data_IF_479254958070
#
_entry.id   IF_479254958070
#
_cell.length_a   1.000
_cell.length_b   1.000
_cell.length_c   1.000
_cell.angle_alpha   90.00
_cell.angle_beta   90.00
_cell.angle_gamma   90.00
#
_symmetry.space_group_name_H-M   'P 1'
#
loop_
_entity.id
_entity.type
_entity.pdbx_description
1 polymer ?
#
# COMPACT_ATOMS: atom_id res chain seq x y z
N UNK A 1 -3.62 -13.37 18.70
CA UNK A 1 -3.70 -13.60 17.10
C UNK A 1 -4.87 -14.11 16.34
N UNK A 2 -6.09 -13.77 15.58
CA UNK A 2 -6.84 -14.63 15.03
C UNK A 2 -6.38 -14.60 13.51
N UNK A 3 -6.49 -16.02 13.59
CA UNK A 3 -5.69 -16.31 11.86
C UNK A 3 -6.99 -15.96 11.34
N UNK A 4 -6.98 -14.82 10.69
CA UNK A 4 -7.70 -14.76 9.70
C UNK A 4 -7.96 -15.60 7.95
N UNK A 5 -8.46 -16.59 7.90
CA UNK A 5 -8.22 -17.35 7.21
C UNK A 5 -9.32 -17.45 5.85
N UNK A 6 -8.56 -16.70 4.68
CA UNK A 6 -9.32 -16.06 3.76
C UNK A 6 -9.77 -17.45 2.58
N UNK A 7 -11.09 -17.31 2.80
CA UNK A 7 -11.61 -18.62 2.03
C UNK A 7 -12.19 -18.42 0.77
N UNK A 8 -12.52 -16.80 -0.06
CA UNK A 8 -12.25 -16.87 -1.42
C UNK A 8 -12.99 -15.29 -1.88
N UNK A 9 -13.19 -15.59 -3.25
CA UNK A 9 -13.64 -14.16 -3.65
C UNK A 9 -15.42 -14.77 -4.21
N UNK A 10 -16.32 -13.88 -4.89
CA UNK A 10 -17.45 -13.70 -5.41
C UNK A 10 -17.17 -12.66 -6.48
N UNK A 11 -17.68 -12.95 -7.89
CA UNK A 11 -17.45 -12.14 -8.62
C UNK A 11 -18.74 -11.70 -9.28
N UNK A 12 -18.96 -10.14 -9.68
CA UNK A 12 -19.90 -9.62 -9.83
C UNK A 12 -20.32 -9.95 -11.74
N UNK A 13 -19.45 -10.38 -12.27
CA UNK A 13 -19.68 -10.61 -13.43
C UNK A 13 -19.41 -12.30 -13.63
N UNK A 14 -20.36 -12.77 -14.74
CA UNK A 14 -19.77 -14.26 -14.99
C UNK A 14 -17.90 -14.63 -14.90
N UNK A 15 -17.34 -15.18 -14.17
CA UNK A 15 -15.83 -15.74 -14.53
C UNK A 15 -16.27 -16.88 -14.88
N UNK A 16 -15.04 -17.41 -15.33
CA UNK A 16 -14.93 -18.63 -15.70
C UNK A 16 -13.87 -19.00 -15.00
N UNK A 17 -14.57 -20.30 -14.04
CA UNK A 17 -14.18 -20.95 -12.88
C UNK A 17 -12.63 -21.99 -12.89
N UNK A 18 -11.61 -20.38 -13.63
CA UNK A 18 -10.14 -21.11 -13.30
C UNK A 18 -9.63 -21.07 -11.62
N UNK A 19 -9.80 -20.10 -11.19
CA UNK A 19 -9.59 -19.67 -9.77
C UNK A 19 -10.00 -20.45 -8.35
N UNK A 20 -8.65 -21.43 -7.73
CA UNK A 20 -8.68 -22.00 -6.74
C UNK A 20 -10.27 -21.50 -5.39
N UNK A 21 -10.12 -19.79 -5.74
CA UNK A 21 -10.75 -19.65 -4.47
C UNK A 21 -11.95 -18.50 -5.09
N UNK A 22 -12.47 -19.19 -5.88
CA UNK A 22 -13.88 -18.60 -6.86
C UNK A 22 -15.09 -19.54 -6.25
N UNK A 23 -15.26 -18.52 -5.38
CA UNK A 23 -16.65 -19.37 -4.69
C UNK A 23 -18.36 -19.18 -5.67
N UNK A 24 -18.32 -18.41 -6.78
CA UNK A 24 -19.33 -17.96 -6.99
C UNK A 24 -19.98 -16.74 -7.83
N UNK A 25 -21.08 -16.06 -8.28
CA UNK A 25 -21.23 -15.20 -8.51
C UNK A 25 -22.16 -14.46 -7.58
N UNK A 26 -21.79 -12.84 -7.33
CA UNK A 26 -22.42 -12.10 -6.71
C UNK A 26 -23.89 -12.46 -5.71
N UNK A 27 -24.52 -13.42 -7.06
CA UNK A 27 -26.22 -12.91 -6.53
C UNK A 27 -26.15 -14.51 -5.46
N UNK A 28 -24.99 -15.16 -5.60
CA UNK A 28 -25.35 -16.35 -4.69
C UNK A 28 -24.58 -16.20 -3.27
N UNK A 29 -24.46 -14.74 -3.00
CA UNK A 29 -23.31 -13.95 -1.93
C UNK A 29 -24.34 -14.03 -0.49
N UNK A 30 -25.20 -14.15 -0.23
CA UNK A 30 -26.36 -14.81 0.94
C UNK A 30 -26.12 -16.22 0.98
N UNK A 31 -26.11 -17.12 -0.13
CA UNK A 31 -26.08 -18.19 0.29
C UNK A 31 -24.55 -19.27 0.23
N UNK A 32 -23.36 -18.43 0.15
CA UNK A 32 -22.08 -18.69 0.33
C UNK A 32 -22.05 -18.53 1.23
N UNK A 33 -22.34 -16.96 2.14
CA UNK A 33 -21.70 -16.70 3.86
C UNK A 33 -22.56 -17.61 4.66
N UNK A 34 -23.56 -17.97 4.26
CA UNK A 34 -24.29 -19.38 4.88
C UNK A 34 -23.71 -20.73 4.86
N UNK A 35 -23.21 -21.62 3.96
CA UNK A 35 -22.93 -22.90 3.86
C UNK A 35 -21.73 -22.39 4.56
N UNK A 36 -20.53 -21.46 3.89
CA UNK A 36 -19.10 -21.54 4.32
C UNK A 36 -19.14 -20.63 5.98
N UNK A 37 -20.11 -20.22 6.23
CA UNK A 37 -20.36 -19.59 7.36
C UNK A 37 -19.33 -18.27 7.81
N UNK A 38 -19.59 -17.63 7.20
CA UNK A 38 -18.63 -16.41 6.72
C UNK A 38 -18.50 -15.27 7.73
N UNK A 39 -17.63 -15.22 8.47
CA UNK A 39 -17.27 -13.99 9.37
C UNK A 39 -17.21 -12.88 9.57
N UNK A 40 -16.50 -12.60 7.92
CA UNK A 40 -16.56 -11.65 7.78
C UNK A 40 -16.30 -11.27 5.98
N UNK A 41 -17.38 -9.99 5.14
CA UNK A 41 -16.98 -9.81 3.64
C UNK A 41 -16.43 -8.40 3.52
N UNK A 42 -15.75 -8.03 2.69
CA UNK A 42 -15.19 -7.15 2.20
C UNK A 42 -15.50 -6.72 1.00
N UNK A 43 -16.33 -5.82 0.75
CA UNK A 43 -16.69 -5.01 -0.32
C UNK A 43 -15.69 -4.15 -1.43
N UNK A 44 -15.53 -4.22 -2.48
CA UNK A 44 -14.85 -3.78 -3.16
C UNK A 44 -15.61 -2.72 -3.91
N UNK A 45 -15.65 -1.43 -3.42
CA UNK A 45 -16.38 -0.47 -4.52
C UNK A 45 -16.17 0.53 -5.89
N UNK A 46 -15.20 -0.23 -6.13
CA UNK A 46 -14.68 0.46 -7.64
C UNK A 46 -15.72 -0.25 -8.73
N UNK A 47 -16.25 -1.54 -8.53
CA UNK A 47 -16.91 -2.11 -9.46
C UNK A 47 -18.94 -2.70 -8.84
N UNK A 48 -18.88 -1.51 -7.36
CA UNK A 48 -20.15 -2.08 -6.56
C UNK A 48 -20.68 -0.81 -6.32
N UNK A 49 -21.76 -0.19 -7.00
CA UNK A 49 -22.50 0.99 -6.32
C UNK A 49 -22.67 1.04 -4.26
N UNK A 50 -22.63 1.82 -3.93
CA UNK A 50 -23.16 1.87 -2.49
C UNK A 50 -24.77 1.28 -2.71
N UNK A 51 -25.59 1.58 -2.90
CA UNK A 51 -26.63 1.05 -2.96
C UNK A 51 -27.09 -0.38 -3.08
N UNK A 52 -26.30 -0.99 -3.68
CA UNK A 52 -26.38 -2.67 -4.05
C UNK A 52 -25.41 -3.05 -2.83
N UNK A 53 -24.65 -2.58 -2.71
CA UNK A 53 -23.74 -3.00 -1.02
C UNK A 53 -24.72 -2.98 -0.23
N UNK A 54 -25.84 -2.15 0.10
CA UNK A 54 -26.42 -1.68 1.41
C UNK A 54 -27.74 -3.02 1.21
N UNK A 55 -28.02 -3.36 -0.04
CA UNK A 55 -29.22 -4.13 -0.45
C UNK A 55 -28.34 -5.37 0.07
N UNK A 56 -27.27 -5.82 -0.18
CA UNK A 56 -26.38 -7.18 -0.09
C UNK A 56 -26.38 -7.63 1.15
N UNK A 57 -26.15 -5.89 2.08
CA UNK A 57 -25.49 -6.37 3.78
C UNK A 57 -27.10 -6.40 4.11
N UNK A 58 -28.73 -5.81 3.53
CA UNK A 58 -29.99 -6.10 4.06
C UNK A 58 -30.26 -7.51 4.00
N UNK A 59 -29.77 -8.06 2.76
CA UNK A 59 -30.32 -9.54 2.17
C UNK A 59 -29.39 -10.63 3.00
N UNK A 60 -28.03 -10.04 3.41
CA UNK A 60 -27.11 -11.27 4.09
C UNK A 60 -27.74 -11.20 5.52
N UNK A 61 -27.97 -10.02 6.03
CA UNK A 61 -28.00 -9.67 7.41
C UNK A 61 -26.98 -9.15 8.69
N UNK A 62 -27.13 -9.50 9.97
CA UNK A 62 -26.21 -9.05 10.81
C UNK A 62 -24.96 -9.75 11.74
N UNK A 63 -25.00 -10.88 10.48
CA UNK A 63 -24.17 -12.16 11.06
C UNK A 63 -22.76 -11.88 10.77
N UNK A 64 -22.59 -11.77 9.56
CA UNK A 64 -21.34 -10.86 9.00
C UNK A 64 -20.54 -9.76 9.95
N UNK A 65 -19.27 -9.38 9.58
CA UNK A 65 -18.86 -7.96 9.32
C UNK A 65 -18.98 -7.80 8.51
N UNK A 66 -19.07 -6.70 8.10
CA UNK A 66 -18.99 -5.57 6.97
C UNK A 66 -17.95 -5.14 6.62
N UNK A 67 -17.17 -4.76 5.49
CA UNK A 67 -15.77 -3.91 5.25
C UNK A 67 -16.09 -3.32 3.20
N UNK A 68 -16.23 -2.12 3.23
CA UNK A 68 -15.81 -1.34 2.44
C UNK A 68 -14.76 -0.96 2.03
N UNK A 69 -14.06 -0.82 1.26
CA UNK A 69 -12.70 -0.85 0.65
C UNK A 69 -12.88 0.06 -0.74
N UNK A 70 -13.19 1.33 -0.42
CA UNK A 70 -12.93 2.70 -1.11
C UNK A 70 -12.23 2.49 -2.46
N UNK A 71 -12.52 2.86 -3.55
CA UNK A 71 -11.79 2.61 -4.92
C UNK A 71 -10.45 3.48 -5.05
N UNK A 72 -10.46 4.77 -4.37
CA UNK A 72 -9.64 5.74 -4.35
C UNK A 72 -9.07 6.23 -2.66
N UNK A 73 -9.60 5.25 -1.85
CA UNK A 73 -8.75 5.59 -0.68
C UNK A 73 -8.18 4.15 0.21
N UNK A 74 -7.24 4.83 0.58
CA UNK A 74 -6.57 3.55 1.72
C UNK A 74 -6.90 3.59 2.88
N UNK A 75 -8.34 3.92 2.89
CA UNK A 75 -9.16 3.60 4.47
C UNK A 75 -9.93 2.78 4.05
N UNK A 76 -10.42 1.52 4.89
CA UNK A 76 -10.98 0.30 5.30
C UNK A 76 -12.41 0.82 5.71
N UNK A 77 -14.06 1.14 5.43
CA UNK A 77 -15.00 1.31 5.95
C UNK A 77 -15.25 -0.09 6.70
N UNK A 78 -15.45 0.18 7.97
CA UNK A 78 -15.87 -1.18 8.14
C UNK A 78 -17.26 -0.73 9.41
N UNK A 79 -18.17 -2.08 9.60
CA UNK A 79 -18.87 -1.82 11.02
C UNK A 79 -18.81 -2.74 12.06
N UNK A 80 -18.72 -2.56 13.33
CA UNK A 80 -18.35 -3.51 14.60
C UNK A 80 -19.39 -3.83 14.92
N UNK A 81 -20.12 -4.97 14.39
CA UNK A 81 -21.52 -5.37 14.66
C UNK A 81 -21.65 -5.89 16.02
N UNK A 82 -20.74 -6.25 16.44
CA UNK A 82 -21.50 -7.40 17.68
C UNK A 82 -21.95 -6.35 18.71
N UNK A 83 -21.41 -5.47 19.12
CA UNK A 83 -21.89 -4.47 20.66
C UNK A 83 -22.71 -3.37 19.76
N UNK A 84 -22.45 -2.40 18.61
CA UNK A 84 -23.57 -1.13 18.53
C UNK A 84 -23.77 -1.73 17.13
N UNK A 85 -24.79 -2.00 16.80
CA UNK A 85 -25.42 -2.14 15.17
C UNK A 85 -25.73 -0.83 14.44
N UNK A 86 -24.99 -0.25 13.25
CA UNK A 86 -25.30 0.65 12.84
C UNK A 86 -23.70 2.21 12.57
N UNK A 87 -22.73 1.55 13.53
CA UNK A 87 -21.49 2.17 13.56
C UNK A 87 -20.47 2.12 12.54
N UNK A 88 -20.98 3.02 11.43
CA UNK A 88 -19.23 2.44 10.30
C UNK A 88 -18.03 3.48 11.31
N UNK A 89 -17.10 2.44 11.43
CA UNK A 89 -15.98 3.14 11.74
C UNK A 89 -14.42 2.93 10.38
N UNK A 90 -14.13 4.12 10.24
CA UNK A 90 -13.25 4.30 9.30
C UNK A 90 -11.54 3.59 9.80
N UNK A 91 -11.62 2.84 9.15
CA UNK A 91 -9.94 1.91 9.43
C UNK A 91 -9.22 2.59 8.27
N UNK A 92 -8.34 3.64 8.82
CA UNK A 92 -7.15 4.51 8.05
C UNK A 92 -5.76 3.43 8.39
N UNK A 93 -5.54 3.23 7.03
CA UNK A 93 -4.34 2.24 7.00
C UNK A 93 -3.34 3.23 7.83
N UNK A 94 -2.58 2.72 8.56
CA UNK A 94 -1.62 3.02 9.24
C UNK A 94 -0.12 3.05 7.99
N UNK A 95 0.33 4.17 7.75
CA UNK A 95 1.42 3.89 6.37
C UNK A 95 2.77 3.47 7.25
N UNK A 96 3.41 2.68 7.30
CA UNK A 96 4.46 2.68 8.23
C UNK A 96 5.95 3.81 8.12
N UNK A 97 5.66 4.34 6.89
CA UNK A 97 6.60 5.55 6.94
C UNK A 97 6.03 6.44 7.41
N UNK A 98 5.29 7.06 7.64
CA UNK A 98 4.50 8.11 8.68
C UNK A 98 4.53 7.75 9.79
N UNK A 99 5.05 6.78 10.35
CA UNK A 99 5.63 6.49 12.12
C UNK A 99 6.53 7.43 12.50
N UNK A 100 6.67 7.67 13.58
CA UNK A 100 7.70 8.56 14.12
C UNK A 100 8.90 8.04 14.34
N UNK A 101 9.13 6.48 14.47
CA UNK A 101 10.05 5.53 14.47
C UNK A 101 10.57 5.33 13.41
N UNK A 102 10.21 5.48 12.42
CA UNK A 102 10.21 4.83 10.83
C UNK A 102 10.54 6.46 10.30
N UNK A 103 10.49 7.64 10.61
CA UNK A 103 10.58 8.86 10.01
C UNK A 103 12.17 8.54 10.82
N UNK A 104 12.37 8.45 11.84
CA UNK A 104 13.58 8.67 12.42
C UNK A 104 15.27 7.59 11.96
N UNK A 105 14.40 6.34 11.82
CA UNK A 105 15.22 5.33 11.47
C UNK A 105 15.72 5.77 9.95
N UNK A 106 14.59 5.74 9.02
CA UNK A 106 15.09 6.14 8.02
C UNK A 106 16.19 7.44 7.61
N UNK A 107 15.73 8.22 8.49
CA UNK A 107 17.21 9.46 8.65
C UNK A 107 17.99 9.16 8.80
N UNK A 108 18.43 8.37 9.99
CA UNK A 108 19.71 7.50 10.36
C UNK A 108 20.22 6.92 9.28
N UNK A 109 19.67 6.35 8.51
CA UNK A 109 20.05 5.81 7.13
C UNK A 109 20.38 6.39 6.51
N UNK A 110 20.04 7.40 5.91
CA UNK A 110 19.84 8.10 5.15
C UNK A 110 21.71 8.85 5.95
N UNK A 111 22.06 9.26 6.90
CA UNK A 111 23.14 10.21 7.41
C UNK A 111 24.31 8.68 7.25
N UNK A 112 24.16 7.32 7.97
CA UNK A 112 24.98 6.46 7.87
C UNK A 112 25.67 6.03 6.43
N UNK A 113 24.49 5.85 5.30
CA UNK A 113 25.08 5.74 4.08
C UNK A 113 25.95 6.94 3.26
N UNK A 114 25.35 8.49 4.03
CA UNK A 114 25.99 9.16 2.97
C UNK A 114 27.67 9.36 3.87
N UNK A 115 27.69 8.91 5.05
CA UNK A 115 28.92 8.93 5.88
C UNK A 115 29.64 7.75 5.08
N UNK A 116 29.12 6.66 5.13
CA UNK A 116 29.62 5.98 4.90
C UNK A 116 30.37 6.01 2.92
N UNK A 117 29.67 6.80 2.20
CA UNK A 117 29.96 7.20 1.48
C UNK A 117 30.78 8.44 0.93
N UNK A 118 30.99 9.18 1.93
CA UNK A 118 31.54 9.65 2.06
C UNK A 118 32.89 9.55 2.69
N UNK A 119 33.43 8.30 3.32
CA UNK A 119 34.75 7.69 3.88
C UNK A 119 35.47 6.79 2.92
N UNK A 120 34.09 6.12 1.90
CA UNK A 120 34.92 5.31 0.68
C UNK A 120 35.03 6.54 -0.70
N UNK A 121 34.63 7.65 -0.35
CA UNK A 121 35.03 8.80 -1.66
C UNK A 121 35.87 8.10 -2.51
N UNK A 122 37.23 8.18 -1.94
CA UNK A 122 38.83 8.03 -2.36
C UNK A 122 38.89 7.00 -3.98
N UNK A 123 38.09 5.61 -3.16
CA UNK A 123 37.94 4.72 -4.14
C UNK A 123 36.85 4.76 -5.26
N UNK A 124 35.67 5.25 -4.24
CA UNK A 124 34.09 5.28 -5.32
C UNK A 124 34.38 6.43 -6.41
N UNK A 125 35.84 7.77 -6.27
CA UNK A 125 36.18 8.57 -7.43
C UNK A 125 36.74 7.55 -9.04
N UNK A 126 37.30 6.17 -8.72
CA UNK A 126 37.40 5.89 -9.49
C UNK A 126 36.24 4.68 -9.78
N UNK A 127 35.94 4.74 -9.69
CA UNK A 127 34.57 3.24 -10.30
C UNK A 127 33.68 3.76 -10.48
N UNK A 128 32.80 5.38 -9.88
CA UNK A 128 32.05 5.76 -10.79
C UNK A 128 31.73 7.01 -11.82
N UNK A 129 31.48 7.26 -12.45
CA UNK A 129 31.24 7.48 -13.91
C UNK A 129 31.26 9.10 -13.48
N UNK A 130 30.25 9.53 -12.60
CA UNK A 130 30.05 11.10 -12.18
C UNK A 130 30.40 11.06 -10.73
N UNK A 131 31.94 11.22 -10.08
CA UNK A 131 32.33 11.67 -9.00
C UNK A 131 31.65 12.64 -8.47
N UNK A 132 31.85 13.63 -9.01
CA UNK A 132 31.04 15.31 -8.87
C UNK A 132 29.69 15.17 -8.39
N UNK A 133 28.63 14.69 -9.07
CA UNK A 133 27.56 13.58 -9.18
C UNK A 133 26.93 13.25 -7.38
N UNK A 134 28.10 12.76 -7.35
CA UNK A 134 28.11 11.92 -6.00
C UNK A 134 28.20 12.79 -4.99
N UNK A 135 28.98 13.42 -4.77
CA UNK A 135 29.52 14.29 -3.82
C UNK A 135 28.57 15.67 -3.90
N UNK A 136 28.02 16.07 -4.86
CA UNK A 136 26.97 16.53 -4.39
C UNK A 136 25.69 16.31 -4.39
N UNK A 137 25.68 15.01 -4.16
CA UNK A 137 24.21 14.38 -3.49
C UNK A 137 24.08 13.89 -2.32
N UNK A 138 25.60 13.44 -1.67
CA UNK A 138 26.11 13.09 -0.51
C UNK A 138 25.59 14.75 0.49
N UNK A 139 26.03 15.62 -0.15
CA UNK A 139 25.93 16.54 0.39
C UNK A 139 24.48 17.57 0.79
N UNK A 140 23.54 16.77 -0.15
CA UNK A 140 22.22 17.61 -0.47
C UNK A 140 21.58 16.74 1.05
N UNK A 141 21.91 15.04 1.14
CA UNK A 141 21.17 14.10 1.69
C UNK A 141 21.88 14.71 3.22
N UNK A 142 23.24 14.80 3.67
CA UNK A 142 23.49 15.77 5.08
C UNK A 142 22.97 16.92 5.43
N UNK A 143 22.56 17.87 4.61
CA UNK A 143 21.61 18.61 4.80
C UNK A 143 20.49 18.67 4.82
N UNK A 144 19.62 17.08 4.45
CA UNK A 144 18.84 17.16 4.35
C UNK A 144 17.66 17.88 3.80
N UNK A 145 18.11 18.09 2.64
CA UNK A 145 17.38 18.33 1.44
C UNK A 145 16.92 17.22 0.81
N UNK A 146 17.42 16.34 0.55
CA UNK A 146 16.91 15.32 -0.09
C UNK A 146 17.32 13.46 1.18
N UNK A 147 16.60 12.79 0.19
CA UNK A 147 16.88 11.46 0.99
C UNK A 147 17.61 10.48 -0.10
N UNK A 148 18.33 9.71 0.28
CA UNK A 148 18.68 8.42 -0.83
C UNK A 148 17.85 7.62 -1.30
N UNK A 149 16.50 7.23 -0.59
CA UNK A 149 15.43 6.56 -1.60
C UNK A 149 14.17 7.02 -0.85
N UNK A 150 12.90 7.80 -2.15
CA UNK A 150 12.29 8.61 -2.46
C UNK A 150 10.92 7.85 -2.96
N UNK A 151 10.11 8.55 -3.01
CA UNK A 151 8.73 7.74 -3.96
C UNK A 151 9.00 8.28 -5.51
N UNK A 152 8.95 7.00 -6.64
CA UNK A 152 8.72 7.40 -7.93
C UNK A 152 8.05 8.61 -8.18
N UNK A 153 8.47 9.60 -9.14
CA UNK A 153 7.98 10.68 -9.47
C UNK A 153 6.52 10.18 -10.54
N UNK A 154 5.33 10.67 -10.62
CA UNK A 154 4.39 10.57 -11.12
C UNK A 154 3.37 11.78 -11.31
N UNK A 155 3.31 11.97 -12.84
CA UNK A 155 2.56 13.19 -13.09
C UNK A 155 1.05 13.51 -11.77
N UNK A 156 0.31 12.08 -11.68
CA UNK A 156 -0.82 12.30 -10.80
C UNK A 156 -0.77 11.24 -9.75
N UNK A 157 0.11 11.74 -8.62
CA UNK A 157 -0.28 10.35 -7.40
C UNK A 157 -1.64 9.98 -7.28
N UNK A 158 -2.05 8.91 -7.29
CA UNK A 158 -3.55 8.18 -6.69
C UNK A 158 -4.02 8.52 -5.45
N UNK A 159 -3.10 8.34 -4.52
CA UNK A 159 -2.95 8.06 -3.56
C UNK A 159 -3.12 9.92 -2.48
N UNK A 160 -3.05 10.32 -1.44
CA UNK A 160 -2.33 11.01 -0.13
C UNK A 160 -1.45 9.77 0.63
N UNK A 161 -0.12 10.05 -0.10
CA UNK A 161 1.29 9.60 0.79
C UNK A 161 1.34 10.71 1.68
N UNK A 162 2.44 10.24 2.79
CA UNK A 162 2.85 10.59 3.76
C UNK A 162 3.91 11.57 3.29
N UNK A 163 4.20 12.80 3.55
CA UNK A 163 5.65 13.46 2.90
C UNK A 163 6.96 12.84 3.33
N UNK A 164 7.43 12.61 2.32
CA UNK A 164 9.07 11.82 2.25
C UNK A 164 9.87 13.02 1.63
N UNK A 165 10.98 13.13 2.29
CA UNK A 165 12.20 14.27 1.03
C UNK A 165 12.24 13.31 -0.48
N UNK A 166 12.03 14.27 -1.16
CA UNK A 166 12.78 13.59 -2.45
C UNK A 166 13.77 12.83 -2.38
N UNK A 167 13.69 11.63 -3.18
CA UNK A 167 14.53 10.69 -3.09
C UNK A 167 15.82 11.22 -4.19
N UNK A 168 17.19 10.71 -4.27
CA UNK A 168 17.87 10.58 -5.43
C UNK A 168 18.10 9.38 -5.94
N UNK A 169 17.06 7.85 -5.50
CA UNK A 169 17.09 6.73 -5.83
C UNK A 169 15.40 6.28 -5.65
N UNK A 170 15.05 5.94 -6.40
CA UNK A 170 12.95 5.38 -6.18
C UNK A 170 13.40 4.04 -6.39
N UNK A 171 12.03 3.46 -6.02
CA UNK A 171 11.99 1.96 -5.87
C UNK A 171 11.92 1.47 -7.04
N UNK A 172 12.13 1.71 -8.25
CA UNK A 172 11.82 1.72 -9.51
C UNK A 172 12.92 1.70 -10.33
N UNK A 173 14.31 2.40 -9.67
CA UNK A 173 15.38 2.52 -10.77
C UNK A 173 15.83 1.16 -11.16
N UNK A 174 15.68 -0.04 -9.93
CA UNK A 174 15.80 -1.41 -10.32
C UNK A 174 15.67 -2.02 -11.01
N UNK A 175 13.99 -1.51 -11.43
CA UNK A 175 13.01 -2.46 -12.20
C UNK A 175 13.36 -1.66 -14.29
N UNK A 176 14.05 -2.25 -14.73
CA UNK A 176 14.71 -1.88 -15.98
C UNK A 176 13.64 -2.09 -17.12
N UNK A 177 12.68 -1.61 -16.41
CA UNK A 177 10.95 -1.82 -17.13
C UNK A 177 10.73 -0.12 -17.93
N UNK A 178 10.83 -0.43 -19.25
CA UNK A 178 9.99 0.34 -19.79
C UNK A 178 8.26 0.97 -19.73
N UNK A 179 8.75 2.01 -19.39
CA UNK A 179 6.84 3.22 -18.68
C UNK A 179 6.17 2.62 -18.13
N UNK A 180 6.68 2.56 -17.07
CA UNK A 180 5.17 2.25 -16.01
C UNK A 180 4.05 3.05 -16.23
N UNK A 181 3.08 3.11 -16.02
CA UNK A 181 1.58 3.95 -16.50
C UNK A 181 1.67 4.53 -14.54
N UNK A 182 1.23 5.71 -14.41
CA UNK A 182 0.78 6.68 -12.89
C UNK A 182 0.26 5.38 -12.20
N UNK A 183 -0.51 4.51 -12.35
CA UNK A 183 -1.43 3.64 -11.64
C UNK A 183 -0.48 2.88 -11.16
N UNK A 184 0.31 2.44 -11.76
CA UNK A 184 1.27 1.05 -11.24
C UNK A 184 2.42 1.95 -11.03
N UNK A 185 3.41 3.20 -10.83
CA UNK A 185 3.84 4.03 -9.96
C UNK A 185 3.46 4.54 -8.30
N UNK A 186 1.96 4.72 -8.68
CA UNK A 186 1.17 5.39 -7.74
C UNK A 186 0.99 3.83 -6.26
N UNK A 187 0.94 2.29 -7.08
CA UNK A 187 0.39 1.29 -6.06
C UNK A 187 2.00 0.79 -5.77
N UNK A 188 3.41 0.84 -6.73
CA UNK A 188 4.59 1.08 -6.07
C UNK A 188 5.18 1.80 -4.83
N UNK A 189 4.86 3.49 -4.83
CA UNK A 189 4.50 4.45 -3.56
C UNK A 189 4.20 4.02 -2.57
N UNK A 190 2.88 3.46 -2.68
CA UNK A 190 1.67 2.76 -1.90
C UNK A 190 2.30 1.50 -1.23
N UNK A 191 2.85 0.84 -2.00
CA UNK A 191 3.62 -0.55 -1.44
C UNK A 191 4.56 -0.32 -0.36
N UNK A 192 5.50 0.71 -0.67
CA UNK A 192 6.95 1.08 -0.21
C UNK A 192 6.32 2.27 1.41
N UNK A 193 5.34 2.80 0.91
CA UNK A 193 5.44 4.05 1.79
C UNK A 193 4.27 3.00 3.27
N UNK A 194 3.57 2.01 2.64
CA UNK A 194 2.88 0.68 4.03
C UNK A 194 3.57 -0.14 4.73
N UNK A 195 4.72 -0.67 3.68
CA UNK A 195 5.39 -2.00 4.42
C UNK A 195 6.86 -1.46 4.64
N UNK A 196 7.04 0.54 4.97
CA UNK A 196 8.43 0.68 4.89
C UNK A 196 9.24 -0.25 6.09
N UNK A 197 10.81 -0.26 6.05
CA UNK A 197 11.50 -0.70 6.77
C UNK A 197 12.63 0.27 6.48
N UNK A 198 13.62 0.43 7.63
CA UNK A 198 14.52 0.96 7.06
C UNK A 198 15.81 0.01 6.29
N UNK A 199 15.73 -1.03 6.24
CA UNK A 199 16.11 -2.02 5.70
C UNK A 199 16.38 -2.28 4.15
N UNK A 200 15.02 -1.97 3.55
CA UNK A 200 14.41 -1.95 2.26
C UNK A 200 15.32 -0.48 1.50
N UNK A 201 15.89 0.87 2.44
CA UNK A 201 16.50 1.24 1.76
C UNK A 201 17.93 1.17 1.49
N UNK A 202 17.92 -0.22 2.27
CA UNK A 202 19.57 -0.74 2.05
C UNK A 202 20.19 -1.34 0.87
#
# INVERSE_FOLDING_TARGET
KVKNDYIGYVSIQPESPHSVHYLGEVHQLAEIARIYKIEEIIFCSKDISSQAIIEWMTNIGPDPEYKIVPEDSMSIIGSNSKDAPGELYTIDIKLAIATPFNKRSKRIFDLIAALFLLITLPVNIFIIRNPAGLVANIFKVLTGKNSWVGYAGGRKQQFQLPPVRTGIITPIDELRTAALNDAALSRINLLYAKDYSASQDA
#
